data_IF_599938006363
#
_entry.id   IF_599938006363
#
_cell.length_a   1.000
_cell.length_b   1.000
_cell.length_c   1.000
_cell.angle_alpha   90.00
_cell.angle_beta   90.00
_cell.angle_gamma   90.00
#
_symmetry.space_group_name_H-M   'P 1'
#
loop_
_entity.id
_entity.type
_entity.pdbx_description
1 polymer ?
#
# COMPACT_ATOMS: atom_id res chain seq x y z
N UNK A 1 25.66 36.47 10.47
CA UNK A 1 24.82 35.39 10.02
C UNK A 1 23.75 35.40 9.67
N UNK A 2 23.69 35.02 8.38
CA UNK A 2 22.59 35.14 7.62
C UNK A 2 21.42 34.12 7.36
N UNK A 3 20.01 34.28 8.30
CA UNK A 3 19.13 33.26 8.48
C UNK A 3 18.34 33.13 6.63
N UNK A 4 18.79 32.02 6.33
CA UNK A 4 18.00 31.84 4.88
C UNK A 4 16.66 30.59 5.39
N UNK A 5 15.85 31.46 5.98
CA UNK A 5 14.24 30.46 5.97
C UNK A 5 13.47 31.07 5.14
N UNK A 6 14.34 30.21 3.86
CA UNK A 6 12.96 30.48 2.28
C UNK A 6 11.49 30.13 2.75
N UNK A 7 10.44 30.93 3.13
CA UNK A 7 9.00 30.48 3.64
C UNK A 7 9.29 30.45 1.90
N UNK A 8 8.49 29.07 1.93
CA UNK A 8 7.83 28.39 0.42
C UNK A 8 6.31 28.90 0.99
N UNK A 9 6.06 29.96 -0.05
CA UNK A 9 4.57 30.44 -0.14
C UNK A 9 3.71 29.25 -0.45
N UNK A 10 2.95 28.66 0.36
CA UNK A 10 1.83 27.32 -0.27
C UNK A 10 0.58 28.19 -1.14
N UNK A 11 0.92 28.07 -2.32
CA UNK A 11 -0.31 28.48 -3.38
C UNK A 11 -1.41 27.70 -3.09
N UNK A 12 -2.23 27.18 -2.53
CA UNK A 12 -3.39 26.73 -1.78
C UNK A 12 -4.88 26.99 -3.13
N UNK A 13 -4.26 26.08 -4.89
CA UNK A 13 -5.43 25.82 -5.52
C UNK A 13 -6.62 25.60 -5.14
N UNK A 14 -7.36 25.97 -4.49
CA UNK A 14 -9.10 25.56 -4.70
C UNK A 14 -9.45 24.81 -5.88
N UNK A 15 -8.78 23.29 -6.19
CA UNK A 15 -9.35 23.00 -7.22
C UNK A 15 -10.47 21.67 -6.43
N UNK A 16 -11.48 22.35 -7.82
CA UNK A 16 -13.22 21.59 -7.64
C UNK A 16 -13.33 20.64 -7.15
N UNK A 17 -13.63 20.56 -5.58
CA UNK A 17 -14.20 19.04 -4.78
C UNK A 17 -15.17 18.83 -5.58
N UNK A 18 -14.88 17.63 -6.01
CA UNK A 18 -16.13 16.96 -6.54
C UNK A 18 -16.51 16.31 -4.99
N UNK A 19 -17.49 16.85 -4.25
CA UNK A 19 -18.26 16.59 -2.96
C UNK A 19 -18.88 15.44 -3.05
N UNK A 20 -18.42 14.18 -3.63
CA UNK A 20 -18.48 13.14 -3.12
C UNK A 20 -18.86 12.73 -1.54
N UNK A 21 -19.82 13.03 -1.15
CA UNK A 21 -20.46 12.44 0.27
C UNK A 21 -19.55 10.68 0.68
N UNK A 22 -18.10 10.73 0.78
CA UNK A 22 -18.00 9.56 1.37
C UNK A 22 -18.45 8.97 2.36
N UNK A 23 -19.03 9.54 3.04
CA UNK A 23 -19.68 8.62 4.64
C UNK A 23 -20.78 7.55 4.71
N UNK A 24 -21.71 7.39 3.37
CA UNK A 24 -21.90 6.81 2.31
C UNK A 24 -21.24 5.19 2.15
N UNK A 25 -20.03 5.67 1.99
CA UNK A 25 -19.30 4.15 1.20
C UNK A 25 -18.07 3.64 2.49
N UNK A 26 -18.64 3.49 3.78
CA UNK A 26 -18.33 3.10 4.80
C UNK A 26 -19.03 2.57 5.99
N UNK A 27 -19.82 1.71 5.45
CA UNK A 27 -20.56 0.77 6.16
C UNK A 27 -19.78 -0.45 5.85
N UNK A 28 -20.35 -1.82 7.27
CA UNK A 28 -19.50 -3.11 7.26
C UNK A 28 -19.64 -4.03 5.81
N UNK A 29 -20.78 -3.90 5.04
CA UNK A 29 -20.58 -4.22 3.71
C UNK A 29 -19.16 -3.53 2.81
N UNK A 30 -18.72 -2.89 3.08
CA UNK A 30 -18.16 -2.15 2.13
C UNK A 30 -16.47 -2.28 2.34
N UNK A 31 -15.88 -2.66 3.61
CA UNK A 31 -14.78 -3.62 3.48
C UNK A 31 -14.60 -4.56 3.10
N UNK A 32 -15.37 -5.57 2.49
CA UNK A 32 -15.03 -6.44 1.55
C UNK A 32 -14.70 -6.05 0.48
N UNK A 33 -15.68 -5.24 -0.47
CA UNK A 33 -15.64 -4.42 -1.04
C UNK A 33 -14.02 -3.51 -1.10
N UNK A 34 -13.47 -3.08 -0.53
CA UNK A 34 -12.34 -2.71 -0.26
C UNK A 34 -10.93 -3.45 -0.84
N UNK A 35 -10.93 -4.64 0.23
CA UNK A 35 -10.26 -5.80 0.12
C UNK A 35 -10.41 -6.73 -1.54
N UNK A 36 -11.83 -6.74 -1.67
CA UNK A 36 -11.66 -7.31 -3.78
C UNK A 36 -11.49 -6.04 -4.60
N UNK A 37 -11.08 -4.67 -3.89
CA UNK A 37 -10.60 -3.84 -4.78
C UNK A 37 -9.45 -4.43 -4.95
N UNK A 38 -8.65 -4.12 -3.29
CA UNK A 38 -7.42 -4.12 -3.41
C UNK A 38 -6.58 -5.75 -4.11
N UNK A 39 -7.68 -6.60 -3.88
CA UNK A 39 -7.44 -8.41 -4.75
C UNK A 39 -6.79 -7.70 -6.21
N UNK A 40 -8.28 -7.08 -6.19
CA UNK A 40 -7.72 -7.06 -8.24
C UNK A 40 -6.65 -5.71 -8.72
N UNK A 41 -6.51 -4.70 -7.49
CA UNK A 41 -5.32 -3.89 -8.25
C UNK A 41 -4.25 -4.93 -7.91
N UNK A 42 -3.91 -5.80 -7.30
CA UNK A 42 -2.59 -6.51 -7.40
C UNK A 42 -2.46 -7.71 -8.04
N UNK A 43 -3.29 -7.71 -8.67
CA UNK A 43 -3.81 -8.97 -9.93
C UNK A 43 -4.03 -8.04 -11.62
N UNK A 44 -3.48 -7.13 -11.42
CA UNK A 44 -3.22 -6.70 -12.29
C UNK A 44 -1.61 -6.86 -13.27
N UNK A 45 -2.50 -7.08 -14.54
CA UNK A 45 -0.98 -7.86 -15.39
C UNK A 45 -0.31 -7.47 -16.09
N UNK A 46 0.68 -7.77 -16.26
CA UNK A 46 2.27 -6.85 -16.78
C UNK A 46 1.93 -6.01 -18.01
N UNK A 47 2.18 -5.12 -18.43
CA UNK A 47 2.61 -4.30 -19.23
C UNK A 47 4.09 -4.77 -20.21
N UNK A 48 3.58 -4.90 -21.51
CA UNK A 48 4.96 -5.16 -22.34
C UNK A 48 6.25 -4.84 -22.16
N UNK A 49 7.23 -5.59 -21.73
CA UNK A 49 8.41 -5.42 -21.31
C UNK A 49 9.34 -4.75 -22.96
N UNK A 50 9.48 -3.06 -22.77
CA UNK A 50 10.36 -2.55 -23.13
C UNK A 50 11.56 -2.84 -23.08
N UNK A 51 12.27 -3.26 -24.01
CA UNK A 51 13.98 -3.72 -24.58
C UNK A 51 14.34 -2.25 -24.09
N UNK A 52 14.82 -2.11 -22.92
CA UNK A 52 15.86 -0.65 -22.73
C UNK A 52 17.18 -1.53 -21.30
N UNK A 53 18.15 -0.93 -21.77
CA UNK A 53 19.66 -1.47 -21.03
C UNK A 53 19.20 -0.72 -19.94
N UNK A 54 20.35 -1.35 -18.50
CA UNK A 54 19.88 -1.41 -16.86
C UNK A 54 21.17 -0.70 -16.76
N UNK A 55 20.59 1.04 -16.31
CA UNK A 55 20.91 1.99 -14.84
C UNK A 55 20.22 1.56 -13.79
N UNK A 56 20.61 0.81 -13.19
CA UNK A 56 19.92 0.47 -11.88
C UNK A 56 19.56 -0.71 -11.16
N UNK A 57 20.80 -1.40 -11.90
CA UNK A 57 20.44 -2.79 -11.57
C UNK A 57 21.23 -3.48 -10.18
N UNK A 58 21.75 -2.39 -9.67
CA UNK A 58 21.71 -2.93 -8.25
C UNK A 58 21.12 -2.11 -7.11
N UNK A 59 20.75 -0.84 -7.16
CA UNK A 59 19.30 -0.17 -6.01
C UNK A 59 18.02 -1.14 -6.07
N UNK A 60 17.53 -1.70 -7.49
CA UNK A 60 16.78 -3.03 -7.60
C UNK A 60 16.83 -3.81 -7.02
N UNK A 61 18.66 -4.42 -7.10
CA UNK A 61 18.80 -5.69 -6.39
C UNK A 61 18.75 -5.54 -4.92
N UNK A 62 18.94 -4.49 -4.16
CA UNK A 62 18.99 -3.55 -2.59
C UNK A 62 17.81 -3.70 -1.96
N UNK A 63 16.90 -2.95 -3.07
CA UNK A 63 15.35 -3.29 -2.88
C UNK A 63 14.12 -4.82 -3.03
N UNK A 64 14.67 -5.55 -3.69
CA UNK A 64 14.18 -7.04 -4.14
C UNK A 64 15.00 -7.66 -2.74
N UNK A 65 16.04 -7.58 -2.45
CA UNK A 65 16.49 -8.44 -0.89
C UNK A 65 15.74 -7.58 0.41
N UNK A 66 15.75 -6.42 0.52
CA UNK A 66 14.78 -5.45 1.61
C UNK A 66 13.69 -5.97 1.87
N UNK A 67 12.95 -6.49 0.42
CA UNK A 67 11.42 -6.90 0.36
C UNK A 67 11.14 -8.31 0.56
N UNK A 68 12.21 -9.36 0.42
CA UNK A 68 12.47 -10.55 0.79
C UNK A 68 12.86 -10.53 2.32
N UNK A 69 14.09 -9.99 2.58
CA UNK A 69 13.94 -9.80 4.18
C UNK A 69 12.48 -9.28 5.29
N UNK A 70 12.05 -8.24 4.48
CA UNK A 70 10.50 -8.06 5.47
C UNK A 70 9.50 -9.24 5.78
N UNK A 71 9.40 -10.30 4.31
CA UNK A 71 8.70 -11.59 4.11
C UNK A 71 9.05 -12.20 5.39
N UNK A 72 10.30 -12.46 5.12
CA UNK A 72 10.91 -13.61 6.47
C UNK A 72 10.69 -13.31 7.52
N UNK A 73 10.80 -12.10 7.97
CA UNK A 73 10.47 -11.67 9.61
C UNK A 73 9.08 -11.35 9.95
N UNK A 74 8.44 -11.38 9.33
CA UNK A 74 6.88 -11.39 9.71
C UNK A 74 6.45 -12.52 10.31
N UNK A 75 6.78 -13.75 9.35
CA UNK A 75 6.62 -14.98 9.39
C UNK A 75 6.93 -15.91 10.89
N UNK A 76 7.99 -15.12 11.54
CA UNK A 76 8.19 -15.56 12.48
C UNK A 76 7.43 -15.25 13.27
N UNK A 77 6.85 -14.12 13.91
CA UNK A 77 6.24 -13.44 15.04
C UNK A 77 4.63 -14.24 14.83
N UNK A 78 4.60 -14.92 13.23
CA UNK A 78 2.91 -15.67 13.42
C UNK A 78 3.19 -17.07 14.13
N UNK A 79 4.60 -17.40 13.89
CA UNK A 79 4.36 -19.14 14.44
C UNK A 79 4.59 -18.95 16.05
N UNK A 80 5.34 -17.80 16.99
CA UNK A 80 4.80 -17.59 18.07
C UNK A 80 3.77 -17.38 18.95
N UNK A 81 2.73 -16.91 17.76
CA UNK A 81 1.30 -16.60 18.77
C UNK A 81 0.77 -18.09 18.74
N UNK A 82 1.12 -18.63 17.50
CA UNK A 82 0.64 -20.22 17.23
C UNK A 82 0.83 -20.98 18.87
N UNK A 83 2.24 -21.14 18.77
CA UNK A 83 2.12 -21.83 20.02
C UNK A 83 1.44 -21.64 21.36
N UNK A 84 0.72 -20.52 21.62
CA UNK A 84 0.16 -20.19 22.70
C UNK A 84 -1.77 -20.35 22.73
N UNK A 85 -1.94 -20.10 21.88
CA UNK A 85 -3.72 -20.00 21.62
C UNK A 85 -4.35 -21.73 20.88
N UNK A 86 -4.54 -22.58 21.60
CA UNK A 86 -5.33 -23.99 20.89
C UNK A 86 -6.85 -23.46 20.81
N UNK A 87 -7.38 -22.49 20.90
CA UNK A 87 -8.60 -21.84 20.65
C UNK A 87 -9.15 -20.80 19.65
N UNK A 88 -8.99 -21.24 18.16
CA UNK A 88 -9.30 -20.40 17.38
C UNK A 88 -10.68 -20.92 17.05
N UNK A 89 -11.68 -19.65 17.08
CA UNK A 89 -13.06 -20.07 16.26
C UNK A 89 -13.05 -19.77 14.75
N UNK A 90 -13.85 -20.97 13.56
CA UNK A 90 -13.81 -20.89 12.63
C UNK A 90 -13.43 -19.25 12.16
N UNK A 91 -14.10 -18.13 12.78
CA UNK A 91 -14.45 -17.16 11.96
C UNK A 91 -12.53 -16.65 12.03
N UNK A 92 -12.11 -16.42 13.12
CA UNK A 92 -10.32 -15.89 13.07
C UNK A 92 -9.68 -16.78 12.33
N UNK A 93 -9.74 -18.21 11.72
CA UNK A 93 -9.19 -18.86 11.18
C UNK A 93 -9.09 -18.06 9.80
N UNK A 94 -10.72 -18.60 9.00
CA UNK A 94 -10.76 -17.54 7.81
C UNK A 94 -10.45 -16.04 7.73
N UNK A 95 -10.57 -15.13 8.45
CA UNK A 95 -9.48 -13.59 8.64
C UNK A 95 -8.45 -13.98 8.36
N UNK A 96 -7.57 -14.73 8.75
CA UNK A 96 -5.84 -14.83 9.20
C UNK A 96 -5.43 -15.77 7.64
N UNK A 97 -6.43 -16.09 7.53
CA UNK A 97 -6.24 -17.08 5.96
C UNK A 97 -6.03 -16.00 5.00
N UNK A 98 -7.08 -15.29 5.03
CA UNK A 98 -7.72 -14.01 3.61
C UNK A 98 -6.66 -13.35 4.04
N UNK A 99 -5.91 -12.67 5.21
CA UNK A 99 -5.30 -11.71 5.53
C UNK A 99 -3.60 -12.25 4.93
N UNK A 100 -3.28 -13.47 5.02
CA UNK A 100 -1.56 -14.09 4.46
C UNK A 100 -2.39 -14.06 2.91
N UNK A 101 -3.43 -14.11 2.03
CA UNK A 101 -3.48 -14.62 0.81
C UNK A 101 -2.95 -13.04 -0.10
N UNK A 102 -3.90 -11.95 0.76
CA UNK A 102 -3.45 -10.72 0.66
C UNK A 102 -2.09 -10.65 0.98
N UNK A 103 -1.17 -10.70 1.77
CA UNK A 103 0.51 -10.21 1.93
C UNK A 103 0.98 -11.18 0.88
N UNK A 104 0.95 -12.11 0.59
CA UNK A 104 1.50 -12.69 -0.16
C UNK A 104 1.28 -12.35 -1.50
N UNK A 105 0.17 -11.72 -2.07
CA UNK A 105 -0.06 -11.39 -3.05
C UNK A 105 0.43 -9.98 -3.55
N UNK A 106 0.62 -9.00 -2.17
CA UNK A 106 0.91 -7.52 -2.28
C UNK A 106 2.99 -7.51 -2.07
N UNK A 107 2.98 -8.69 -1.48
CA UNK A 107 4.97 -9.01 -1.80
C UNK A 107 5.11 -9.24 -3.32
N UNK A 108 4.67 -10.50 -4.01
CA UNK A 108 5.01 -10.53 -5.29
C UNK A 108 4.30 -9.32 -6.17
N UNK A 109 3.42 -8.98 -6.35
CA UNK A 109 3.27 -7.65 -6.49
C UNK A 109 4.04 -6.06 -6.88
N UNK A 110 4.70 -6.09 -5.25
CA UNK A 110 5.55 -5.56 -5.34
C UNK A 110 7.15 -5.62 -5.73
N UNK A 111 7.36 -6.96 -5.65
CA UNK A 111 8.71 -7.50 -6.31
C UNK A 111 8.94 -7.50 -7.78
N UNK A 112 7.33 -7.75 -8.33
CA UNK A 112 7.75 -7.26 -9.65
C UNK A 112 7.22 -5.90 -10.25
N UNK A 113 6.64 -5.16 -9.80
CA UNK A 113 6.92 -3.58 -9.97
C UNK A 113 8.58 -3.32 -10.05
N UNK A 114 8.68 -3.29 -8.89
CA UNK A 114 10.57 -3.21 -8.71
C UNK A 114 11.47 -3.50 -9.65
N UNK A 115 10.70 -4.96 -10.21
CA UNK A 115 11.67 -5.58 -11.53
C UNK A 115 11.46 -4.62 -12.72
N UNK A 116 9.75 -4.45 -12.82
CA UNK A 116 9.49 -3.65 -14.59
C UNK A 116 10.05 -2.69 -14.47
N UNK A 117 10.32 -2.02 -15.68
CA UNK A 117 10.84 -1.03 -16.23
C UNK A 117 9.40 0.10 -16.49
N UNK A 118 9.13 1.05 -15.88
CA UNK A 118 8.53 2.10 -15.70
C UNK A 118 8.59 2.78 -14.57
N UNK A 119 6.94 3.02 -14.48
CA UNK A 119 6.66 3.80 -13.65
C UNK A 119 6.97 2.94 -11.90
N UNK A 120 7.32 1.82 -11.37
CA UNK A 120 7.46 1.13 -10.75
C UNK A 120 6.19 0.92 -9.85
N UNK A 121 5.88 0.87 -8.68
CA UNK A 121 4.75 0.62 -7.89
C UNK A 121 3.75 2.03 -7.46
N UNK A 122 4.45 3.52 -8.24
CA UNK A 122 3.44 4.47 -7.86
C UNK A 122 2.67 4.49 -9.00
N UNK A 123 1.63 3.39 -9.53
CA UNK A 123 0.43 3.51 -10.27
C UNK A 123 -0.67 4.01 -9.34
N UNK A 124 -2.13 4.07 -10.14
CA UNK A 124 -3.10 4.52 -9.44
C UNK A 124 -4.44 3.39 -10.11
N UNK A 125 -5.60 2.71 -9.27
CA UNK A 125 -6.41 2.15 -10.21
C UNK A 125 -7.27 3.14 -10.80
N UNK A 126 -9.02 2.44 -11.16
CA UNK A 126 -9.26 3.02 -11.91
C UNK A 126 -10.58 3.95 -11.15
N UNK A 127 -10.16 3.99 -10.39
CA UNK A 127 -11.13 4.81 -8.87
C UNK A 127 -9.85 6.05 -8.79
N UNK A 128 -9.02 6.08 -8.94
CA UNK A 128 -7.41 6.57 -8.93
C UNK A 128 -6.67 6.71 -7.62
N UNK A 129 -7.22 6.05 -7.02
CA UNK A 129 -5.87 5.27 -6.03
C UNK A 129 -4.89 4.36 -5.86
N UNK A 130 -3.82 4.76 -5.26
CA UNK A 130 -2.65 3.75 -5.33
C UNK A 130 -2.74 2.40 -4.10
N UNK A 131 -1.82 1.68 -4.67
CA UNK A 131 -1.54 0.31 -3.27
C UNK A 131 -1.76 1.03 -2.01
N UNK A 132 -1.15 2.35 -1.89
CA UNK A 132 -0.79 2.67 -0.26
C UNK A 132 -2.00 3.65 -0.07
N UNK A 133 -2.61 4.13 -1.10
CA UNK A 133 -4.01 4.54 -0.02
C UNK A 133 -5.26 3.33 0.21
N UNK A 134 -4.83 2.36 -0.62
CA UNK A 134 -5.94 1.24 -0.25
C UNK A 134 -5.20 0.44 1.02
N UNK A 135 -4.51 0.50 1.08
CA UNK A 135 -3.93 0.16 2.36
C UNK A 135 -4.12 0.69 3.66
N UNK A 136 -4.11 2.14 3.38
CA UNK A 136 -4.51 3.21 4.32
C UNK A 136 -5.93 2.68 5.23
N UNK A 137 -6.64 2.95 4.04
CA UNK A 137 -7.99 2.58 4.44
C UNK A 137 -8.64 1.31 5.20
N UNK A 138 -7.91 0.72 4.89
CA UNK A 138 -7.50 -0.99 4.93
C UNK A 138 -7.55 -1.04 6.17
N UNK A 139 -6.45 -0.10 7.32
CA UNK A 139 -5.73 -0.29 8.45
C UNK A 139 -4.74 -1.19 8.33
N UNK A 140 -4.02 -1.61 6.93
CA UNK A 140 -3.38 -2.20 6.55
C UNK A 140 -1.51 -2.16 7.28
N UNK A 141 -1.41 -2.11 8.36
CA UNK A 141 -0.22 -1.28 8.76
C UNK A 141 1.10 -2.09 8.59
N UNK A 142 1.29 -3.37 8.50
CA UNK A 142 1.98 -4.21 8.18
C UNK A 142 2.13 -4.51 6.45
N UNK A 143 1.45 -3.48 5.45
CA UNK A 143 1.83 -3.31 4.04
C UNK A 143 2.43 -2.47 3.90
N UNK A 144 2.27 -1.02 4.87
CA UNK A 144 3.11 0.60 4.43
C UNK A 144 4.47 0.14 4.47
N UNK A 145 5.12 -0.72 5.61
CA UNK A 145 6.90 -0.22 5.22
C UNK A 145 7.09 -1.46 3.53
N UNK A 146 6.79 -2.53 3.61
CA UNK A 146 6.91 -3.21 2.47
C UNK A 146 6.73 -1.77 0.96
N UNK A 147 5.39 -1.45 0.71
CA UNK A 147 4.89 -0.53 0.09
C UNK A 147 5.88 0.94 0.11
N UNK A 148 6.63 1.46 0.97
CA UNK A 148 7.48 2.52 1.01
C UNK A 148 8.86 1.55 0.90
N UNK A 149 9.21 0.98 1.42
CA UNK A 149 10.44 0.03 0.71
C UNK A 149 10.64 -0.56 -0.67
N UNK A 150 9.62 -0.75 -1.57
CA UNK A 150 9.35 -0.73 -3.23
C UNK A 150 9.65 0.49 -3.51
N UNK A 151 9.80 1.88 -3.12
CA UNK A 151 10.24 3.20 -3.68
C UNK A 151 8.62 3.98 -3.67
N UNK A 152 7.46 3.66 -2.97
CA UNK A 152 6.40 4.59 -2.69
C UNK A 152 6.48 5.40 -2.20
N UNK A 153 6.31 6.90 -2.34
CA UNK A 153 6.24 8.42 -1.31
C UNK A 153 5.54 7.86 -0.38
N UNK A 154 5.72 8.33 0.95
CA UNK A 154 4.46 8.28 1.65
C UNK A 154 3.52 9.29 1.54
N UNK A 155 3.76 10.34 0.64
CA UNK A 155 3.36 11.23 0.53
C UNK A 155 2.73 11.54 -0.83
N UNK A 156 2.83 10.43 -1.61
CA UNK A 156 1.94 10.15 -2.88
C UNK A 156 0.44 10.25 -2.56
N UNK A 157 0.31 11.18 -3.85
CA UNK A 157 -1.57 11.76 -3.68
C UNK A 157 -2.09 11.26 -4.84
N UNK A 158 -3.26 10.63 -4.46
CA UNK A 158 -4.18 9.68 -5.24
C UNK A 158 -4.78 11.12 -6.63
N UNK A 159 -6.19 10.81 -7.40
CA UNK A 159 -6.07 11.91 -8.48
C UNK A 159 -6.99 13.02 -7.65
N UNK A 160 -7.46 13.05 -6.60
CA UNK A 160 -8.46 13.77 -5.52
C UNK A 160 -7.22 14.87 -4.34
N UNK A 161 -5.86 14.27 -4.74
CA UNK A 161 -4.72 15.03 -3.75
C UNK A 161 -4.73 14.77 -2.75
N UNK A 162 -5.47 13.06 -1.92
CA UNK A 162 -5.32 12.99 -0.96
C UNK A 162 -4.43 12.00 -0.86
N UNK A 163 -3.66 11.75 0.83
CA UNK A 163 -2.44 11.10 0.55
C UNK A 163 -2.94 9.69 1.52
N UNK A 164 -2.10 8.74 1.76
CA UNK A 164 -2.44 7.77 2.60
C UNK A 164 -2.78 8.17 4.13
N UNK A 165 -2.26 9.13 4.80
CA UNK A 165 -2.95 9.57 5.65
C UNK A 165 -3.99 10.68 5.88
N UNK A 166 -4.39 10.81 4.73
CA UNK A 166 -5.81 11.44 4.68
C UNK A 166 -6.92 10.72 4.86
N UNK A 167 -6.40 9.43 3.84
CA UNK A 167 -7.64 8.00 3.77
C UNK A 167 -7.37 7.61 5.84
N UNK A 168 -6.50 7.03 6.16
CA UNK A 168 -6.52 6.47 7.19
C UNK A 168 -7.44 7.18 8.80
N UNK A 169 -7.05 8.66 8.75
CA UNK A 169 -7.81 9.65 9.61
C UNK A 169 -9.03 9.39 9.37
N UNK A 170 -9.34 9.90 7.63
CA UNK A 170 -10.69 9.68 7.74
C UNK A 170 -11.94 8.81 7.99
N UNK A 171 -11.43 7.14 7.78
CA UNK A 171 -11.51 6.30 8.03
C UNK A 171 -11.23 5.76 9.55
N UNK A 172 -10.73 6.30 10.68
CA UNK A 172 -10.54 6.03 11.48
C UNK A 172 -9.49 4.97 12.00
N UNK A 173 -8.50 4.51 11.09
CA UNK A 173 -7.49 3.79 11.30
C UNK A 173 -6.31 4.33 12.44
N UNK A 174 -6.00 3.59 13.02
CA UNK A 174 -5.12 4.24 14.04
C UNK A 174 -3.79 3.01 13.87
N UNK A 175 -2.64 3.64 13.91
CA UNK A 175 -1.31 3.25 13.68
C UNK A 175 -1.02 2.63 14.97
N UNK A 176 -1.52 1.39 15.07
CA UNK A 176 -0.49 1.12 16.38
C UNK A 176 0.74 0.17 16.38
#
# INVERSE_FOLDING_TARGET
>A
RLACSEVREFDFREGYSRNVDYTEFFNSSNEMLLHLRLDEFLSLKPVHPSNQTFEGDMEKRNLILKLISLREEEDYSIKEERAVEMDISRHKVKKHLFHRQVKEKLYSWLLHKVTESGKGPNVLDKDGQGVLHLAAVLGYDWAITPILTAGVNINFRDVNGWTALHWAASCGRLGY
#
